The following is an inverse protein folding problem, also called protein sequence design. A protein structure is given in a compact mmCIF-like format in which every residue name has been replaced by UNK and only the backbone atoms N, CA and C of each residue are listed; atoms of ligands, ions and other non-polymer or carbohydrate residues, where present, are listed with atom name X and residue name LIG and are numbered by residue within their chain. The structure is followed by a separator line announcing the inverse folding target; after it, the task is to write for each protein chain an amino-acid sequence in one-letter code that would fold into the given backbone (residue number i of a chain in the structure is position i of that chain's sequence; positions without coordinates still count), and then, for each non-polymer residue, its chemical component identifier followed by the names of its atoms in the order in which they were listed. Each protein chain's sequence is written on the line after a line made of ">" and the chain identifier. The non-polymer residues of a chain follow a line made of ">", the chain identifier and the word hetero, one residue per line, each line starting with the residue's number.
data_IF_158231389183
#
_entry.id   IF_158231389183
#
_cell.length_a   1.000
_cell.length_b   1.000
_cell.length_c   1.000
_cell.angle_alpha   90.00
_cell.angle_beta   90.00
_cell.angle_gamma   90.00
#
_symmetry.space_group_name_H-M   'P 1'
#
loop_
_entity.id
_entity.type
_entity.pdbx_description
1 polymer ?
#
# COMPACT_ATOMS: atom_id res chain seq x y z
N UNK A 1 52.55 27.71 -22.73
CA UNK A 1 52.25 27.11 -21.45
C UNK A 1 50.98 27.38 -20.69
N UNK A 2 50.49 28.88 -20.37
CA UNK A 2 49.10 29.40 -19.91
C UNK A 2 48.02 28.44 -20.62
N UNK A 3 47.63 28.54 -21.69
CA UNK A 3 46.84 28.15 -22.47
C UNK A 3 46.72 26.14 -22.42
N UNK A 4 47.75 25.45 -21.92
CA UNK A 4 48.14 24.27 -22.09
C UNK A 4 47.04 23.92 -20.25
N UNK A 5 47.64 24.45 -20.09
CA UNK A 5 47.21 25.03 -18.06
C UNK A 5 45.86 24.68 -18.03
N UNK A 6 45.13 25.77 -18.72
CA UNK A 6 43.59 26.41 -18.75
C UNK A 6 42.46 24.68 -19.22
N UNK A 7 43.24 24.01 -20.14
CA UNK A 7 42.76 23.02 -21.17
C UNK A 7 42.76 21.37 -20.15
N UNK A 8 43.87 21.11 -19.48
CA UNK A 8 43.93 20.87 -18.51
C UNK A 8 43.29 20.62 -17.14
N UNK A 9 42.94 21.82 -16.43
CA UNK A 9 42.38 22.43 -15.24
C UNK A 9 40.84 22.18 -15.86
N UNK A 10 40.25 22.61 -17.05
CA UNK A 10 39.23 22.17 -17.55
C UNK A 10 38.59 20.95 -17.72
N UNK A 11 38.92 20.09 -18.12
CA UNK A 11 39.23 18.80 -18.41
C UNK A 11 38.70 18.37 -16.45
N UNK A 12 39.80 18.50 -16.10
CA UNK A 12 39.90 17.69 -14.28
C UNK A 12 38.14 18.36 -13.43
N UNK A 13 38.01 19.39 -13.74
CA UNK A 13 36.56 19.77 -13.43
C UNK A 13 35.44 19.69 -13.98
N UNK A 14 35.51 19.14 -15.30
CA UNK A 14 34.39 18.41 -15.90
C UNK A 14 34.29 16.90 -15.69
N UNK A 15 35.42 16.16 -15.05
CA UNK A 15 35.90 15.03 -14.64
C UNK A 15 35.13 14.86 -13.31
N UNK A 16 35.68 16.15 -12.15
CA UNK A 16 34.88 16.29 -10.76
C UNK A 16 33.55 16.23 -10.94
N UNK A 17 32.72 17.23 -11.60
CA UNK A 17 31.43 17.26 -11.87
C UNK A 17 30.60 16.00 -12.16
N UNK A 18 31.31 15.21 -13.56
CA UNK A 18 30.63 14.16 -13.61
C UNK A 18 30.53 12.90 -12.46
N UNK A 19 31.86 12.60 -11.72
CA UNK A 19 32.29 12.25 -10.32
C UNK A 19 31.04 12.41 -9.39
N UNK A 20 31.18 14.02 -9.47
CA UNK A 20 30.19 14.43 -8.37
C UNK A 20 28.64 13.97 -8.28
N UNK A 21 28.06 13.89 -9.75
CA UNK A 21 26.48 13.19 -10.38
C UNK A 21 26.66 11.48 -10.11
N UNK A 22 27.70 11.10 -10.43
CA UNK A 22 27.67 9.53 -10.24
C UNK A 22 27.30 9.14 -8.97
N UNK A 23 28.40 9.92 -7.79
CA UNK A 23 27.87 10.06 -6.44
C UNK A 23 26.61 10.60 -5.43
N UNK A 24 26.28 11.54 -6.25
CA UNK A 24 25.09 11.66 -6.11
C UNK A 24 23.74 11.29 -6.33
N UNK A 25 23.73 10.76 -7.71
CA UNK A 25 22.88 9.94 -8.87
C UNK A 25 22.58 8.66 -7.50
N UNK A 26 21.32 8.65 -6.69
CA UNK A 26 21.39 7.43 -6.15
C UNK A 26 21.51 5.95 -6.87
N UNK A 27 22.01 4.86 -6.24
CA UNK A 27 22.21 3.68 -7.05
C UNK A 27 21.08 3.14 -7.65
N UNK A 28 19.72 3.47 -6.97
CA UNK A 28 18.26 2.82 -7.41
C UNK A 28 17.19 2.95 -8.62
N UNK A 29 18.09 4.46 -9.20
CA UNK A 29 17.14 4.92 -10.34
C UNK A 29 17.70 4.08 -11.37
N UNK A 30 18.92 3.83 -11.30
CA UNK A 30 19.58 3.41 -12.90
C UNK A 30 19.28 2.10 -13.54
N UNK A 31 18.77 1.41 -12.18
CA UNK A 31 19.08 -0.52 -11.99
C UNK A 31 17.72 -1.02 -12.67
N UNK A 32 18.02 -1.78 -13.23
CA UNK A 32 16.69 -2.94 -14.23
C UNK A 32 15.96 -4.39 -13.28
N UNK A 33 17.02 -4.21 -12.11
CA UNK A 33 17.20 -5.13 -11.04
C UNK A 33 17.30 -4.49 -10.00
N UNK A 34 16.24 -3.89 -9.20
CA UNK A 34 16.15 -2.89 -7.80
C UNK A 34 16.18 -4.27 -6.76
N UNK A 35 15.61 -5.40 -6.65
CA UNK A 35 15.92 -6.55 -5.88
C UNK A 35 17.30 -7.20 -5.56
N UNK A 36 18.05 -7.11 -6.65
CA UNK A 36 19.40 -7.68 -6.30
C UNK A 36 20.40 -6.26 -5.25
N UNK A 37 19.64 -5.39 -5.76
CA UNK A 37 20.29 -3.78 -5.28
C UNK A 37 20.45 -4.31 -3.65
N UNK A 38 18.89 -4.01 -3.53
CA UNK A 38 18.55 -3.72 -1.63
C UNK A 38 18.74 -5.34 -1.19
N UNK A 39 19.01 -6.80 -1.82
CA UNK A 39 19.56 -7.64 -1.36
C UNK A 39 20.56 -7.28 0.29
N UNK A 40 21.68 -6.49 -0.53
CA UNK A 40 22.92 -6.56 0.27
C UNK A 40 22.70 -5.39 1.34
N UNK A 41 21.42 -4.72 1.13
CA UNK A 41 21.22 -3.64 2.29
C UNK A 41 20.67 -4.23 3.72
N UNK A 42 20.72 -2.98 5.04
CA UNK A 42 20.10 -3.13 5.82
C UNK A 42 18.69 -2.85 5.74
N UNK A 43 17.75 -3.33 6.63
CA UNK A 43 16.30 -3.01 6.41
C UNK A 43 16.21 -1.90 7.02
N UNK A 44 16.78 -1.04 7.35
CA UNK A 44 16.84 0.63 7.92
C UNK A 44 17.07 0.95 6.72
N UNK A 45 18.10 0.48 5.84
CA UNK A 45 18.71 1.77 4.86
C UNK A 45 17.60 1.75 3.58
N UNK A 46 16.94 0.12 3.47
CA UNK A 46 15.74 0.10 2.63
C UNK A 46 14.44 1.02 3.27
N UNK A 47 13.86 1.04 4.35
CA UNK A 47 13.26 1.73 4.81
C UNK A 47 13.43 3.42 4.28
N UNK A 48 14.74 3.90 4.88
CA UNK A 48 15.31 4.94 4.67
C UNK A 48 15.19 5.45 3.49
N UNK A 49 14.76 4.60 2.29
CA UNK A 49 14.71 5.11 0.90
C UNK A 49 13.97 4.38 0.34
N UNK A 50 12.80 4.15 1.09
CA UNK A 50 11.22 3.46 0.11
C UNK A 50 10.23 4.49 -0.52
N UNK A 51 10.19 5.63 0.06
CA UNK A 51 9.60 7.11 -0.91
C UNK A 51 9.80 7.30 -2.03
N UNK A 52 11.78 7.00 -2.65
CA UNK A 52 12.36 6.95 -3.47
C UNK A 52 11.34 6.29 -4.80
N UNK A 53 11.22 4.96 -4.32
CA UNK A 53 10.12 4.14 -5.28
C UNK A 53 9.08 4.29 -5.51
N UNK A 54 8.54 4.99 -4.67
CA UNK A 54 6.64 5.73 -4.46
C UNK A 54 5.90 5.80 -6.01
N UNK A 55 6.55 6.82 -6.78
CA UNK A 55 6.86 7.24 -7.94
C UNK A 55 7.03 5.96 -9.11
N UNK A 56 7.00 4.51 -9.00
CA UNK A 56 7.22 3.45 -9.47
C UNK A 56 6.49 1.79 -8.96
N UNK A 57 5.45 1.60 -9.14
CA UNK A 57 4.57 0.60 -8.99
C UNK A 57 5.56 -0.40 -8.62
N UNK A 58 6.06 -1.20 -9.66
CA UNK A 58 7.11 -2.31 -9.97
C UNK A 58 8.30 -1.92 -9.26
N UNK A 59 8.93 -0.93 -9.04
CA UNK A 59 10.21 -0.90 -8.44
C UNK A 59 9.47 -0.94 -6.35
N UNK A 60 8.72 -0.30 -6.55
CA UNK A 60 7.97 -0.53 -4.64
C UNK A 60 7.52 -1.59 -4.81
N UNK A 61 6.79 -2.71 -5.05
CA UNK A 61 6.38 -3.84 -5.07
C UNK A 61 8.09 -4.87 -5.23
N UNK A 62 9.23 -4.66 -5.39
CA UNK A 62 10.36 -5.56 -5.42
C UNK A 62 11.00 -5.38 -4.02
N UNK A 63 10.63 -4.10 -3.63
CA UNK A 63 11.06 -3.42 -2.51
C UNK A 63 10.46 -3.74 -1.61
N UNK A 64 8.81 -4.30 -1.25
CA UNK A 64 8.08 -4.79 -0.28
C UNK A 64 8.71 -5.83 -0.13
N UNK A 65 8.15 -6.94 -1.51
CA UNK A 65 8.49 -8.35 -1.64
C UNK A 65 9.97 -8.84 -0.89
N UNK A 66 11.48 -7.74 -0.84
CA UNK A 66 12.42 -7.94 -0.16
C UNK A 66 11.91 -8.24 1.21
N UNK A 67 11.27 -7.06 1.65
CA UNK A 67 11.24 -6.05 2.96
C UNK A 67 10.25 -7.85 3.75
N UNK A 68 9.39 -8.32 2.52
CA UNK A 68 8.22 -9.50 3.55
C UNK A 68 9.51 -10.46 3.68
N UNK A 69 10.80 -10.52 3.48
CA UNK A 69 11.78 -11.90 3.61
C UNK A 69 11.88 -11.40 5.08
N UNK A 70 12.10 -10.22 5.35
CA UNK A 70 12.74 -9.93 6.59
C UNK A 70 12.06 -9.67 8.10
N UNK A 71 10.70 -9.96 8.30
CA UNK A 71 10.05 -9.97 9.11
C UNK A 71 10.08 -10.00 10.80
N UNK A 72 11.27 -10.49 11.03
CA UNK A 72 11.67 -10.24 12.43
C UNK A 72 12.14 -8.87 12.55
N UNK A 73 13.34 -8.54 11.37
CA UNK A 73 13.61 -7.09 11.51
C UNK A 73 12.41 -5.85 11.18
N UNK A 74 11.71 -6.33 10.74
CA UNK A 74 10.25 -5.16 10.57
C UNK A 74 9.62 -4.91 11.46
N UNK A 75 9.74 -6.21 12.74
CA UNK A 75 8.10 -6.30 14.22
C UNK A 75 9.75 -5.18 15.09
N UNK A 76 10.74 -4.73 14.96
CA UNK A 76 11.47 -3.93 15.78
C UNK A 76 11.65 -2.48 15.15
N UNK A 77 11.08 -2.02 14.08
CA UNK A 77 11.68 -0.88 13.33
C UNK A 77 10.66 -0.23 14.10
N UNK A 78 11.07 1.31 13.90
CA UNK A 78 10.32 2.34 14.74
C UNK A 78 8.89 2.84 14.04
N UNK A 79 7.76 3.41 14.61
CA UNK A 79 6.12 3.36 14.44
C UNK A 79 6.46 4.40 12.57
N UNK A 80 7.75 5.32 12.90
CA UNK A 80 7.56 5.79 11.67
C UNK A 80 8.24 5.16 10.27
N UNK A 81 8.80 4.03 10.28
CA UNK A 81 9.46 3.53 9.62
C UNK A 81 8.62 2.67 9.27
N UNK A 82 7.55 1.95 9.94
CA UNK A 82 6.45 0.65 9.87
C UNK A 82 5.51 1.77 8.97
N UNK A 83 5.00 3.29 9.37
CA UNK A 83 4.12 4.19 9.03
C UNK A 83 4.78 4.13 6.62
N UNK A 84 6.06 4.49 7.14
CA UNK A 84 6.92 3.89 5.83
C UNK A 84 6.41 3.23 4.44
N UNK A 85 6.81 1.88 5.11
CA UNK A 85 6.54 0.81 4.45
C UNK A 85 5.03 0.67 4.14
N UNK A 86 4.17 1.28 5.27
CA UNK A 86 2.40 0.41 4.78
C UNK A 86 2.31 2.13 4.01
N UNK A 87 2.45 3.20 3.38
CA UNK A 87 2.32 4.27 2.63
C UNK A 87 3.00 3.68 1.12
N UNK A 88 4.09 3.04 1.62
CA UNK A 88 4.74 1.94 0.36
C UNK A 88 3.77 0.70 -0.47
N UNK A 89 3.24 0.16 0.54
CA UNK A 89 2.31 -0.72 0.15
C UNK A 89 1.01 0.07 -0.55
N UNK A 90 0.44 1.03 -0.05
CA UNK A 90 -0.74 1.84 -1.11
C UNK A 90 -0.21 2.51 -1.86
N UNK A 91 1.02 2.64 -2.00
CA UNK A 91 1.27 3.40 -3.30
C UNK A 91 1.89 2.43 -4.52
N UNK A 92 2.05 1.10 -4.14
CA UNK A 92 2.40 0.33 -4.78
C UNK A 92 0.87 -0.45 -5.56
N UNK A 93 0.16 -0.66 -4.44
CA UNK A 93 -1.22 -1.28 -4.97
C UNK A 93 -2.40 -0.89 -5.48
N UNK A 94 -2.57 0.87 -4.87
CA UNK A 94 -3.98 1.59 -4.84
C UNK A 94 -2.81 2.49 -6.43
N UNK A 95 -3.58 2.42 -7.48
CA UNK A 95 -3.03 3.37 -8.89
C UNK A 95 -3.76 4.38 -9.10
N UNK A 96 -3.69 5.11 -7.91
CA UNK A 96 -4.36 6.36 -7.78
C UNK A 96 -4.40 7.48 -8.95
N UNK A 97 -3.09 7.09 -9.44
CA UNK A 97 -3.83 8.06 -10.78
C UNK A 97 -4.85 7.48 -12.18
N UNK A 98 -4.83 5.94 -11.61
CA UNK A 98 -5.65 5.79 -12.73
C UNK A 98 -7.17 5.59 -11.90
N UNK A 99 -7.77 6.11 -10.68
CA UNK A 99 -8.70 5.92 -9.92
C UNK A 99 -9.15 7.25 -10.02
N UNK A 100 -7.82 8.65 -10.20
CA UNK A 100 -8.21 10.04 -10.69
C UNK A 100 -8.87 9.86 -12.27
N UNK A 101 -8.15 8.88 -13.03
CA UNK A 101 -8.63 8.69 -14.89
C UNK A 101 -10.00 8.54 -14.79
N UNK A 102 -10.05 6.93 -13.91
CA UNK A 102 -11.37 7.09 -13.78
C UNK A 102 -12.49 7.89 -13.16
N UNK A 103 -12.04 8.17 -11.84
CA UNK A 103 -13.01 9.76 -11.55
C UNK A 103 -13.51 10.71 -12.35
N UNK A 104 -12.07 11.05 -13.05
CA UNK A 104 -12.48 11.94 -14.12
C UNK A 104 -13.46 11.97 -14.92
N UNK A 105 -12.95 10.48 -15.78
CA UNK A 105 -13.80 9.97 -16.93
C UNK A 105 -15.46 9.68 -16.73
N UNK A 106 -15.45 9.51 -15.79
CA UNK A 106 -16.84 9.30 -15.27
C UNK A 106 -17.82 10.76 -15.10
N UNK A 107 -17.41 11.81 -14.26
CA UNK A 107 -17.25 12.96 -13.77
C UNK A 107 -17.84 13.59 -15.39
N UNK A 108 -16.75 13.38 -16.07
CA UNK A 108 -17.13 14.24 -17.46
C UNK A 108 -18.00 13.58 -18.23
N UNK A 109 -18.18 12.45 -18.29
CA UNK A 109 -19.19 11.62 -19.14
C UNK A 109 -20.63 12.31 -18.80
N UNK A 110 -21.24 12.62 -17.72
CA UNK A 110 -22.25 13.41 -17.32
C UNK A 110 -23.44 12.28 -17.44
N UNK A 111 -23.27 11.09 -17.45
CA UNK A 111 -24.14 10.21 -16.98
C UNK A 111 -24.06 10.00 -15.26
N UNK A 112 -25.30 10.04 -14.96
CA UNK A 112 -25.77 10.23 -13.40
C UNK A 112 -25.22 8.62 -12.73
N UNK A 113 -23.88 8.64 -11.73
CA UNK A 113 -24.04 7.59 -11.40
C UNK A 113 -22.63 6.39 -11.54
N UNK A 114 -21.71 6.80 -11.14
CA UNK A 114 -19.94 5.96 -11.32
C UNK A 114 -20.71 4.67 -10.80
N UNK A 115 -21.03 3.58 -11.29
CA UNK A 115 -20.87 2.37 -10.59
C UNK A 115 -20.11 1.90 -9.93
N UNK A 116 -19.76 1.83 -8.66
CA UNK A 116 -19.05 1.29 -7.32
C UNK A 116 -18.48 0.02 -8.21
N UNK A 117 -19.06 -0.43 -8.39
CA UNK A 117 -18.88 -1.86 -8.80
C UNK A 117 -17.80 -1.58 -10.06
N UNK A 118 -17.72 -1.32 -10.97
CA UNK A 118 -16.69 -0.79 -11.97
C UNK A 118 -15.76 -0.50 -11.57
N UNK A 119 -15.21 0.74 -10.94
CA UNK A 119 -14.39 1.52 -9.91
C UNK A 119 -13.40 0.15 -9.22
N UNK A 120 -14.31 -0.52 -8.64
CA UNK A 120 -13.86 -1.44 -8.20
C UNK A 120 -12.99 -2.00 -8.66
N UNK A 121 -13.63 -2.91 -10.22
CA UNK A 121 -13.59 -3.43 -10.96
C UNK A 121 -12.40 -3.14 -11.85
N UNK A 122 -11.77 -1.79 -12.17
CA UNK A 122 -11.15 -1.38 -12.91
C UNK A 122 -9.59 -1.51 -12.00
N UNK A 123 -10.08 -1.09 -10.66
CA UNK A 123 -8.83 -0.94 -9.44
C UNK A 123 -8.34 -2.38 -9.57
N UNK A 124 -9.16 -3.54 -9.10
CA UNK A 124 -8.49 -4.62 -8.87
C UNK A 124 -7.79 -5.27 -10.27
N UNK A 125 -8.44 -5.02 -11.54
CA UNK A 125 -7.79 -5.07 -12.45
C UNK A 125 -6.42 -4.75 -12.98
N UNK A 126 -5.95 -3.19 -12.43
CA UNK A 126 -4.55 -2.69 -12.15
C UNK A 126 -4.08 -2.89 -10.78
N UNK A 127 -3.98 -3.29 -10.07
CA UNK A 127 -3.59 -3.56 -8.72
C UNK A 127 -2.36 -4.82 -9.28
N UNK A 128 -1.02 -4.84 -9.31
CA UNK A 128 -0.23 -5.58 -9.13
C UNK A 128 0.31 -6.64 -8.38
N UNK A 129 0.34 -8.14 -8.37
CA UNK A 129 0.36 -8.80 -7.47
C UNK A 129 1.70 -8.74 -6.56
N UNK A 130 1.64 -8.38 -5.31
CA UNK A 130 2.29 -8.33 -4.30
C UNK A 130 2.70 -9.06 -3.58
N UNK A 131 3.84 -9.48 -2.80
CA UNK A 131 3.62 -10.19 -1.57
C UNK A 131 3.64 -9.43 -0.15
N UNK A 132 2.51 -9.30 0.70
CA UNK A 132 1.72 -8.99 1.63
C UNK A 132 2.51 -8.92 2.87
N UNK A 133 3.43 -9.81 3.18
CA UNK A 133 4.29 -10.49 4.47
C UNK A 133 4.67 -9.25 4.95
N UNK A 134 5.25 -8.22 4.61
CA UNK A 134 5.85 -6.97 5.13
C UNK A 134 4.82 -6.11 5.87
N UNK A 135 3.64 -5.69 5.18
CA UNK A 135 2.76 -5.17 5.35
C UNK A 135 1.34 -5.78 6.70
N UNK A 136 1.55 -7.41 6.38
CA UNK A 136 0.89 -8.32 7.38
C UNK A 136 1.68 -8.24 8.78
N UNK A 137 3.11 -8.46 8.76
CA UNK A 137 3.77 -7.98 10.04
C UNK A 137 3.52 -7.26 10.58
N UNK A 138 3.58 -5.51 10.41
CA UNK A 138 3.07 -4.31 10.87
C UNK A 138 1.59 -3.98 11.16
N UNK A 139 0.50 -4.83 10.06
CA UNK A 139 -1.23 -4.80 10.88
C UNK A 139 -1.01 -5.68 11.97
N UNK A 140 -0.13 -6.63 11.73
CA UNK A 140 -0.85 -7.53 13.54
C UNK A 140 0.31 -6.86 14.39
N UNK A 141 0.70 -6.13 14.76
CA UNK A 141 1.82 -5.53 15.38
C UNK A 141 0.82 -4.58 15.82
N UNK A 142 1.48 -3.67 17.42
CA UNK A 142 0.69 -2.45 18.08
C UNK A 142 1.07 -1.29 16.89
N UNK A 143 0.12 -0.31 16.93
CA UNK A 143 -0.30 0.99 16.23
C UNK A 143 0.19 2.31 16.90
N UNK A 144 0.42 2.14 18.32
CA UNK A 144 0.87 3.37 18.65
C UNK A 144 2.25 4.18 17.50
N UNK A 145 1.88 5.18 17.66
CA UNK A 145 2.42 6.71 16.53
C UNK A 145 2.36 5.86 14.84
N UNK A 146 1.26 5.47 14.70
CA UNK A 146 0.85 4.67 13.43
C UNK A 146 -0.22 5.32 13.10
N UNK A 147 -0.59 6.21 12.22
CA UNK A 147 -2.03 6.76 11.99
C UNK A 147 -2.69 5.83 11.54
N UNK A 148 -4.23 6.22 11.32
CA UNK A 148 -5.51 5.54 11.35
C UNK A 148 -5.37 5.04 9.88
N UNK A 149 -5.09 6.30 8.89
CA UNK A 149 -4.97 6.52 7.67
C UNK A 149 -4.21 5.50 7.10
N UNK A 150 -3.00 5.20 7.70
CA UNK A 150 -1.75 4.30 7.09
C UNK A 150 -2.49 3.22 6.85
N UNK A 151 -3.22 2.45 8.45
CA UNK A 151 -3.70 1.34 8.55
C UNK A 151 -4.74 1.17 7.65
N UNK A 152 -6.12 1.94 8.02
CA UNK A 152 -6.84 1.43 7.16
C UNK A 152 -6.60 1.30 5.55
N UNK A 153 -5.76 2.30 4.84
CA UNK A 153 -6.06 2.62 3.12
C UNK A 153 -4.79 0.95 3.17
N UNK A 154 -3.56 0.99 3.94
CA UNK A 154 -2.89 -0.37 3.79
C UNK A 154 -3.39 -1.56 4.03
N UNK A 155 -4.60 -1.47 4.97
CA UNK A 155 -5.40 -2.94 5.13
C UNK A 155 -6.26 -2.98 3.40
N UNK A 156 -6.85 -2.10 3.15
CA UNK A 156 -7.75 -2.22 1.59
C UNK A 156 -6.35 -2.20 0.47
N UNK A 157 -4.87 -2.06 0.54
CA UNK A 157 -4.21 -2.64 -0.29
C UNK A 157 -3.95 -3.86 -0.21
N UNK A 158 -3.25 -4.75 1.17
CA UNK A 158 -3.20 -6.24 1.38
C UNK A 158 -4.47 -6.74 1.10
N UNK A 159 -5.70 -6.39 1.29
CA UNK A 159 -7.50 -7.34 0.79
C UNK A 159 -7.41 -7.02 -0.69
N UNK A 160 -6.55 -6.48 -1.00
CA UNK A 160 -6.62 -5.78 -3.06
C UNK A 160 -5.88 -6.94 -3.46
N UNK A 161 -4.72 -6.99 -2.84
CA UNK A 161 -3.89 -8.41 -3.23
C UNK A 161 -3.91 -9.40 -3.01
N UNK A 162 -4.33 -9.13 -1.96
CA UNK A 162 -4.86 -11.01 -1.38
C UNK A 162 -5.69 -11.44 -2.05
N UNK A 163 -6.92 -10.69 -2.82
CA UNK A 163 -8.19 -11.09 -3.55
C UNK A 163 -7.72 -11.37 -5.00
N UNK A 164 -6.67 -10.44 -5.62
CA UNK A 164 -5.78 -10.43 -6.83
C UNK A 164 -5.40 -12.11 -6.77
N UNK A 165 -4.37 -12.49 -6.06
CA UNK A 165 -4.15 -13.58 -6.03
C UNK A 165 -5.03 -14.97 -5.86
N UNK A 166 -6.16 -14.89 -5.36
CA UNK A 166 -7.25 -16.28 -4.76
C UNK A 166 -7.58 -16.17 -6.98
N UNK A 167 -7.22 -15.16 -8.04
CA UNK A 167 -7.69 -14.93 -9.07
C UNK A 167 -9.32 -15.41 -9.47
N UNK A 168 -9.91 -15.24 -10.66
CA UNK A 168 -10.93 -15.37 -11.14
C UNK A 168 -11.34 -13.62 -11.70
N UNK A 169 -13.14 -14.22 -11.90
CA UNK A 169 -13.60 -13.03 -12.71
C UNK A 169 -13.70 -11.23 -11.68
N UNK A 170 -13.34 -10.44 -12.10
CA UNK A 170 -12.97 -9.42 -10.99
C UNK A 170 -14.58 -9.04 -10.64
N UNK A 171 -15.89 -9.27 -10.87
CA UNK A 171 -16.51 -9.46 -10.57
C UNK A 171 -16.97 -10.19 -9.19
N UNK A 172 -16.63 -11.53 -9.48
CA UNK A 172 -16.65 -12.80 -8.19
C UNK A 172 -15.42 -12.19 -7.28
N UNK A 173 -14.65 -11.66 -7.00
CA UNK A 173 -13.20 -10.99 -6.73
C UNK A 173 -14.10 -9.95 -5.42
N UNK A 174 -14.34 -9.16 -5.90
CA UNK A 174 -15.18 -8.06 -5.29
C UNK A 174 -16.44 -8.73 -4.33
N UNK A 175 -17.01 -9.37 -4.76
CA UNK A 175 -17.91 -10.25 -4.16
C UNK A 175 -17.31 -10.88 -3.05
N UNK A 176 -16.69 -11.73 -3.32
CA UNK A 176 -15.50 -12.75 -2.49
C UNK A 176 -15.08 -11.92 -1.35
N UNK A 177 -14.32 -10.59 -1.81
CA UNK A 177 -13.74 -9.64 -0.65
C UNK A 177 -15.13 -8.80 0.44
N UNK A 178 -16.01 -8.78 -0.39
CA UNK A 178 -17.31 -8.24 0.72
C UNK A 178 -17.71 -9.03 1.34
N UNK A 179 -18.21 -10.35 1.37
CA UNK A 179 -18.60 -11.75 2.01
C UNK A 179 -17.40 -12.53 2.73
N UNK A 180 -15.86 -11.93 2.58
CA UNK A 180 -15.16 -12.61 3.53
C UNK A 180 -14.81 -11.48 4.83
N UNK A 181 -14.81 -10.57 4.73
CA UNK A 181 -14.36 -9.46 5.66
C UNK A 181 -16.24 -8.74 6.27
N UNK A 182 -16.43 -9.41 7.52
CA UNK A 182 -17.57 -8.66 7.89
C UNK A 182 -18.00 -7.75 8.82
N UNK A 183 -17.86 -6.45 9.20
CA UNK A 183 -17.78 -5.63 9.98
C UNK A 183 -19.33 -5.70 10.76
N UNK A 184 -19.99 -5.99 11.92
CA UNK A 184 -20.58 -5.43 12.69
C UNK A 184 -20.90 -4.58 13.86
N UNK A 185 -22.11 -3.35 13.62
CA UNK A 185 -21.58 -2.72 14.46
C UNK A 185 -22.85 -3.02 15.83
N UNK A 186 -22.22 -3.19 17.34
CA UNK A 186 -22.93 -3.27 18.26
C UNK A 186 -24.06 -2.25 18.57
N UNK A 187 -24.94 -2.29 19.02
CA UNK A 187 -26.18 -1.54 19.68
C UNK A 187 -25.53 -0.81 20.60
N UNK A 188 -24.32 -0.77 21.15
CA UNK A 188 -23.58 0.53 21.99
C UNK A 188 -22.51 1.04 21.24
N UNK A 189 -22.68 0.95 19.99
CA UNK A 189 -21.63 1.66 18.34
C UNK A 189 -20.67 1.34 19.03
N UNK A 190 -20.22 -0.01 19.37
CA UNK A 190 -18.95 -0.31 18.77
C UNK A 190 -19.13 -1.55 18.02
N UNK A 191 -17.84 -1.26 17.30
CA UNK A 191 -17.88 -2.07 16.11
C UNK A 191 -16.99 -3.30 16.39
N UNK A 192 -16.46 -4.09 15.70
CA UNK A 192 -16.05 -5.55 15.14
C UNK A 192 -15.87 -6.14 13.71
N UNK A 193 -14.88 -6.41 13.55
CA UNK A 193 -14.26 -6.57 12.33
C UNK A 193 -13.49 -8.10 12.56
N UNK A 194 -14.41 -9.14 11.61
CA UNK A 194 -13.87 -10.29 11.65
C UNK A 194 -14.18 -11.44 9.92
N UNK A 195 -13.12 -12.20 10.01
CA UNK A 195 -12.69 -12.85 8.54
C UNK A 195 -13.54 -14.15 8.68
N UNK A 196 -13.95 -14.53 7.83
CA UNK A 196 -14.39 -15.70 8.01
C UNK A 196 -13.77 -17.03 6.95
N UNK A 197 -12.83 -16.61 6.16
CA UNK A 197 -12.22 -17.51 5.35
C UNK A 197 -12.80 -18.21 4.12
N UNK A 198 -14.59 -17.89 4.14
CA UNK A 198 -15.01 -18.81 2.99
C UNK A 198 -15.04 -18.29 1.39
N UNK A 199 -14.97 -18.88 0.82
CA UNK A 199 -14.58 -18.77 -0.57
C UNK A 199 -13.23 -18.60 -1.29
N UNK A 200 -12.27 -18.33 -0.56
CA UNK A 200 -10.94 -18.31 -0.79
C UNK A 200 -10.11 -19.78 -0.40
N UNK A 201 -8.91 -19.80 -1.01
CA UNK A 201 -8.75 -21.06 -1.12
C UNK A 201 -6.65 -21.33 -1.22
N UNK A 202 -6.18 -20.07 -1.10
CA UNK A 202 -5.04 -19.60 -0.83
C UNK A 202 -4.59 -19.31 0.01
N UNK A 203 -3.34 -20.27 0.80
CA UNK A 203 -3.43 -19.84 2.52
C UNK A 203 -2.76 -18.46 2.78
N UNK A 204 -1.97 -17.94 1.76
CA UNK A 204 -1.24 -16.50 2.20
C UNK A 204 -2.55 -15.58 1.82
N UNK A 205 -3.77 -16.14 0.82
CA UNK A 205 -4.42 -14.67 1.34
C UNK A 205 -5.46 -14.82 2.35
N UNK A 206 -5.62 -15.95 2.85
CA UNK A 206 -6.25 -16.24 4.17
C UNK A 206 -5.97 -15.41 5.45
N UNK A 207 -4.21 -16.11 5.06
CA UNK A 207 -3.39 -15.11 6.73
C UNK A 207 -3.19 -13.46 6.32
N UNK A 208 -3.83 -12.83 5.03
CA UNK A 208 -3.03 -11.86 4.43
C UNK A 208 -4.34 -11.11 5.03
N UNK A 209 -5.56 -11.80 4.48
CA UNK A 209 -7.45 -11.16 5.08
C UNK A 209 -7.50 -11.31 6.68
N UNK A 210 -7.01 -12.29 7.15
CA UNK A 210 -6.82 -12.08 8.54
C UNK A 210 -6.24 -11.39 9.37
N UNK A 211 -4.62 -10.93 8.97
CA UNK A 211 -4.12 -9.73 9.48
C UNK A 211 -4.91 -8.47 9.19
N UNK A 212 -5.40 -8.05 7.78
CA UNK A 212 -6.41 -7.25 7.77
C UNK A 212 -7.51 -7.12 8.81
N UNK A 213 -8.33 -8.17 8.46
CA UNK A 213 -9.16 -8.05 9.69
C UNK A 213 -9.11 -7.93 11.13
N UNK A 214 -8.17 -8.18 11.75
CA UNK A 214 -7.76 -7.86 13.01
C UNK A 214 -6.97 -6.92 12.97
N UNK A 215 -6.00 -6.21 12.15
CA UNK A 215 -5.82 -4.37 12.16
C UNK A 215 -7.21 -3.84 12.27
N UNK A 216 -8.28 -4.19 11.22
CA UNK A 216 -9.28 -3.27 11.15
C UNK A 216 -10.03 -3.23 12.57
N UNK A 217 -10.55 -4.42 12.73
CA UNK A 217 -11.18 -4.80 14.51
C UNK A 217 -10.74 -3.78 15.84
N UNK A 218 -8.89 -4.01 15.45
CA UNK A 218 -8.06 -3.13 16.75
C UNK A 218 -8.98 -1.05 16.28
N UNK A 219 -8.69 -1.15 15.06
CA UNK A 219 -8.86 0.36 14.98
C UNK A 219 -10.86 0.67 15.37
N UNK A 220 -11.47 -0.39 14.49
CA UNK A 220 -13.12 0.38 15.27
C UNK A 220 -13.25 0.17 16.46
N UNK A 221 -12.59 -1.13 17.53
CA UNK A 221 -12.44 -1.04 18.99
C UNK A 221 -11.71 0.44 19.58
N UNK A 222 -10.74 1.25 19.02
CA UNK A 222 -10.45 2.39 19.36
C UNK A 222 -11.23 3.40 19.01
N UNK A 223 -12.03 3.92 20.34
CA UNK A 223 -13.19 5.03 19.80
C UNK A 223 -12.33 6.24 19.34
N UNK A 224 -11.06 6.83 20.11
CA UNK A 224 -10.34 7.96 19.43
C UNK A 224 -9.88 8.08 17.27
N UNK A 225 -9.70 6.34 16.79
CA UNK A 225 -9.49 6.31 15.84
C UNK A 225 -10.99 5.89 14.86
N UNK A 226 -11.98 5.17 15.60
CA UNK A 226 -13.06 5.03 14.62
C UNK A 226 -13.87 6.37 13.91
N UNK A 227 -13.20 7.35 14.67
CA UNK A 227 -14.37 8.37 14.56
C UNK A 227 -13.49 9.50 13.78
N UNK A 228 -12.30 8.98 13.33
CA UNK A 228 -11.29 9.82 12.58
C UNK A 228 -11.59 9.85 11.07
N UNK A 229 -11.50 10.88 10.58
CA UNK A 229 -11.86 10.81 8.98
C UNK A 229 -10.86 10.83 8.30
N UNK A 230 -10.67 9.76 7.26
CA UNK A 230 -9.51 9.25 6.77
C UNK A 230 -9.18 10.21 5.51
N UNK A 231 -9.84 10.21 4.66
CA UNK A 231 -10.18 11.11 3.43
C UNK A 231 -11.16 12.09 3.56
N UNK A 232 -11.12 13.50 2.99
CA UNK A 232 -11.73 14.74 3.02
C UNK A 232 -13.59 13.64 2.55
N UNK A 233 -14.26 14.26 3.54
CA UNK A 233 -15.63 13.30 3.37
C UNK A 233 -15.92 11.69 3.80
N UNK A 234 -14.68 11.15 4.35
CA UNK A 234 -14.62 9.69 4.15
C UNK A 234 -14.28 9.31 5.56
N UNK A 235 -15.51 9.13 6.59
CA UNK A 235 -14.49 8.40 7.67
C UNK A 235 -14.42 6.54 7.59
N UNK A 236 -13.74 6.52 8.77
CA UNK A 236 -13.19 4.35 8.90
C UNK A 236 -14.28 3.71 8.86
N UNK A 237 -15.42 4.08 9.35
CA UNK A 237 -16.51 3.47 9.06
C UNK A 237 -17.35 3.37 7.72
N UNK A 238 -17.17 4.11 7.19
CA UNK A 238 -17.76 4.50 5.67
C UNK A 238 -16.69 3.32 4.85
N UNK A 239 -15.13 3.40 4.81
CA UNK A 239 -14.30 2.97 4.79
C UNK A 239 -14.60 1.47 4.39
N UNK A 240 -14.82 1.35 6.14
CA UNK A 240 -14.46 -0.19 6.81
C UNK A 240 -15.94 -1.06 5.88
N UNK A 241 -17.39 -0.22 5.88
CA UNK A 241 -18.42 -0.81 5.29
C UNK A 241 -18.10 -1.63 3.61
N UNK A 242 -17.48 -0.32 3.14
CA UNK A 242 -17.11 -0.91 1.37
C UNK A 242 -16.44 -2.06 1.31
N UNK A 243 -15.24 -1.93 2.34
CA UNK A 243 -14.91 -3.47 1.69
C UNK A 243 -15.71 -4.72 2.60
N UNK A 244 -16.33 -4.36 3.38
CA UNK A 244 -17.50 -5.54 4.31
C UNK A 244 -18.63 -5.98 3.56
N UNK A 245 -18.61 -5.33 2.71
CA UNK A 245 -20.33 -5.63 1.72
C UNK A 245 -21.45 -4.54 2.48
N UNK A 246 -21.22 -4.41 3.88
CA UNK A 246 -22.00 -3.64 4.80
C UNK A 246 -22.00 -3.21 4.38
N UNK A 247 -23.88 -2.33 3.50
CA UNK A 247 -24.00 -1.30 3.34
C UNK A 247 -24.40 -0.85 4.51
N UNK A 248 -24.26 0.52 4.68
CA UNK A 248 -24.97 1.47 5.87
C UNK A 248 -26.25 1.86 5.08
N UNK A 249 -26.97 0.84 5.38
CA UNK A 249 -28.81 1.04 4.74
C UNK A 249 -29.44 2.07 6.13
N UNK A 250 -28.44 3.43 6.47
CA UNK A 250 -28.80 4.03 7.27
C UNK A 250 -30.90 4.60 6.71
N UNK A 251 -31.53 3.44 7.27
CA UNK A 251 -33.13 4.10 7.18
C UNK A 251 -33.13 5.18 7.71
#
# INVERSE_FOLDING_TARGET
>A
MKRLFYILFGIFFLCFFIGCQAFVTPMFQTSRDVSSQIADLSTKDIVANIDRFAGSPEKTVAVLNELGERQEEIKSLLPSEKSAILKAGVSATIPMKEISAIADSTMNSGESGTDPNKVLESVLSSVPEMDTKALEVILESDFEGITTQDIVLSSVAVAMSAVKKEGGDTNQLAEKLKGAITYTEDADGSGSVSFTGDGFTDASSKEALNAVAGALDKVVKDPQRKNEEILPGVSVDTLIGMISGGANEKN
#
